data_IF_148982391532
#
_entry.id   IF_148982391532
#
_cell.length_a   1.000
_cell.length_b   1.000
_cell.length_c   1.000
_cell.angle_alpha   90.00
_cell.angle_beta   90.00
_cell.angle_gamma   90.00
#
_symmetry.space_group_name_H-M   'P 1'
#
loop_
_entity.id
_entity.type
_entity.pdbx_description
1 polymer ?
#
# COMPACT_ATOMS: atom_id res chain seq x y z
N UNK A 1 2.28 -5.61 0.70
CA UNK A 1 3.46 -5.46 2.25
C UNK A 1 4.37 -6.72 1.32
N UNK A 2 3.95 -8.18 1.08
CA UNK A 2 4.59 -8.93 0.95
C UNK A 2 5.66 -8.87 -0.02
N UNK A 3 5.91 -7.94 -1.39
CA UNK A 3 6.81 -7.34 -2.20
C UNK A 3 8.00 -7.02 -1.37
N UNK A 4 7.69 -6.40 -0.39
CA UNK A 4 8.72 -5.21 0.59
C UNK A 4 9.06 -6.32 1.51
N UNK A 5 8.25 -7.17 2.03
CA UNK A 5 8.87 -7.94 2.93
C UNK A 5 9.71 -9.54 2.60
N UNK A 6 9.24 -9.62 1.16
CA UNK A 6 10.26 -11.21 0.99
C UNK A 6 11.01 -10.80 -0.05
N UNK A 7 11.06 -9.11 -0.47
CA UNK A 7 12.35 -8.90 -1.32
C UNK A 7 12.16 -9.30 -2.69
N UNK A 8 10.99 -9.64 -3.10
CA UNK A 8 10.09 -9.94 -4.80
C UNK A 8 10.51 -9.35 -5.28
N UNK A 9 10.18 -8.56 -5.35
CA UNK A 9 9.70 -7.37 -6.64
C UNK A 9 10.88 -5.90 -6.25
N UNK A 10 11.41 -5.56 -6.77
CA UNK A 10 11.81 -3.82 -6.98
C UNK A 10 10.83 -3.32 -7.13
N UNK A 11 10.93 -1.84 -6.54
CA UNK A 11 9.70 -0.66 -7.27
C UNK A 11 9.79 -0.60 -8.68
N UNK A 12 10.85 -0.62 -8.99
CA UNK A 12 10.85 -0.30 -10.90
C UNK A 12 10.91 1.36 -11.02
N UNK A 13 10.81 1.47 -11.91
CA UNK A 13 10.67 2.97 -12.99
C UNK A 13 8.82 2.93 -13.27
N UNK A 14 8.53 4.41 -13.27
CA UNK A 14 7.07 4.71 -13.63
C UNK A 14 7.05 3.90 -14.70
N UNK A 15 7.48 4.28 -15.93
CA UNK A 15 6.67 4.17 -17.25
C UNK A 15 7.23 2.57 -17.77
N UNK A 16 7.46 1.42 -16.95
CA UNK A 16 7.61 0.11 -17.16
C UNK A 16 6.05 -0.11 -16.72
N UNK A 17 6.21 -1.39 -17.94
CA UNK A 17 4.74 -2.27 -17.79
C UNK A 17 5.29 -3.87 -17.93
N UNK A 18 5.61 -4.18 -16.63
CA UNK A 18 5.61 -5.44 -16.34
C UNK A 18 5.15 -6.76 -15.25
N UNK A 19 5.69 -7.79 -14.66
CA UNK A 19 5.13 -8.48 -13.43
C UNK A 19 6.24 -8.69 -12.80
N UNK A 20 7.77 -8.01 -13.06
CA UNK A 20 8.60 -8.30 -12.29
C UNK A 20 9.13 -7.45 -11.39
N UNK A 21 8.51 -5.93 -11.34
CA UNK A 21 8.75 -4.92 -10.60
C UNK A 21 7.22 -4.53 -10.25
N UNK A 22 7.22 -3.71 -8.84
CA UNK A 22 5.53 -3.33 -8.23
C UNK A 22 5.67 -2.41 -9.25
N UNK A 23 6.20 -1.20 -9.88
CA UNK A 23 5.46 -0.26 -10.55
C UNK A 23 5.15 -0.53 -11.64
N UNK A 24 5.61 -1.35 -12.43
CA UNK A 24 5.78 -2.56 -13.57
C UNK A 24 4.23 -3.30 -13.73
N UNK A 25 4.06 -4.04 -12.25
CA UNK A 25 2.92 -4.83 -12.10
C UNK A 25 1.30 -3.75 -11.87
N UNK A 26 1.89 -2.42 -11.37
CA UNK A 26 0.45 -1.85 -11.03
C UNK A 26 0.30 -1.33 -12.56
N UNK A 27 0.87 -0.80 -13.12
CA UNK A 27 0.64 -0.54 -14.21
C UNK A 27 0.01 -1.27 -15.62
N UNK A 28 0.79 -2.80 -15.81
CA UNK A 28 0.03 -3.72 -16.03
C UNK A 28 -0.94 -3.98 -16.26
N UNK A 29 -1.44 -3.90 -14.42
CA UNK A 29 -2.95 -4.24 -13.83
C UNK A 29 -4.14 -2.80 -14.27
N UNK A 30 -3.78 -1.88 -13.74
CA UNK A 30 -4.52 -0.99 -14.42
C UNK A 30 -4.77 -0.61 -15.77
N UNK A 31 -4.02 -0.91 -16.59
CA UNK A 31 -4.34 -0.94 -18.14
C UNK A 31 -5.06 -2.31 -18.50
N UNK A 32 -4.73 -3.47 -18.04
CA UNK A 32 -5.72 -4.12 -18.07
C UNK A 32 -7.10 -4.37 -17.37
N UNK A 33 -7.35 -3.47 -16.85
CA UNK A 33 -8.57 -2.92 -15.74
C UNK A 33 -9.07 -2.31 -16.79
N UNK A 34 -8.36 -1.42 -17.15
CA UNK A 34 -9.69 0.35 -17.82
C UNK A 34 -9.20 -0.29 -19.20
N UNK A 35 -8.54 -1.17 -19.91
CA UNK A 35 -8.99 -1.65 -21.77
C UNK A 35 -10.70 -2.70 -21.21
N UNK A 36 -10.40 -3.37 -20.68
CA UNK A 36 -11.72 -4.32 -20.57
C UNK A 36 -12.63 -3.72 -20.16
N UNK A 37 -12.50 -2.69 -18.68
CA UNK A 37 -14.11 -2.07 -18.33
C UNK A 37 -13.62 -0.63 -18.28
N UNK A 38 -13.77 0.04 -19.33
CA UNK A 38 -13.50 1.61 -19.22
C UNK A 38 -14.00 2.86 -18.47
N UNK A 39 -15.11 1.53 -18.03
CA UNK A 39 -16.39 2.50 -17.21
C UNK A 39 -16.23 2.33 -15.40
N UNK A 40 -15.08 1.28 -15.26
CA UNK A 40 -14.90 0.79 -13.80
C UNK A 40 -13.95 2.00 -13.24
N UNK A 41 -14.93 2.24 -11.42
CA UNK A 41 -14.34 2.94 -10.71
C UNK A 41 -13.51 2.03 -10.40
N UNK A 42 -11.70 2.67 -10.36
CA UNK A 42 -10.54 2.63 -9.84
C UNK A 42 -10.29 3.62 -8.84
N UNK A 43 -9.88 2.84 -7.74
CA UNK A 43 -8.59 3.49 -6.54
C UNK A 43 -7.85 2.80 -6.21
N UNK A 44 -6.62 3.39 -5.81
CA UNK A 44 -5.30 2.76 -5.32
C UNK A 44 -5.00 2.97 -3.99
N UNK A 45 -4.99 2.27 -2.97
CA UNK A 45 -4.76 2.43 -1.81
C UNK A 45 -3.50 1.86 -1.04
N UNK A 46 -2.59 2.64 -0.65
CA UNK A 46 -1.41 2.23 -0.04
C UNK A 46 -1.40 0.77 0.69
N UNK A 47 -0.54 0.44 0.79
CA UNK A 47 -0.36 -0.85 2.19
C UNK A 47 -0.19 0.42 3.52
N UNK A 48 -0.87 -0.46 4.93
CA UNK A 48 -0.93 0.02 6.32
C UNK A 48 0.80 0.14 6.74
N UNK A 49 0.67 0.92 7.68
CA UNK A 49 2.00 0.64 8.25
C UNK A 49 2.40 -0.39 8.84
N UNK A 50 3.31 -1.15 9.03
CA UNK A 50 3.74 -2.50 9.62
C UNK A 50 4.77 -2.48 11.08
N UNK A 51 4.20 -2.98 11.82
CA UNK A 51 5.14 -3.09 13.46
C UNK A 51 5.51 -4.27 13.01
N UNK A 52 7.42 -4.14 13.81
CA UNK A 52 7.52 -5.57 14.00
C UNK A 52 7.23 -5.51 15.37
N UNK A 53 6.84 -6.99 15.99
CA UNK A 53 7.28 -7.27 17.36
C UNK A 53 7.48 -8.66 17.92
N UNK A 54 7.76 -9.07 16.79
CA UNK A 54 8.61 -10.50 16.90
C UNK A 54 10.40 -10.42 17.39
N UNK A 55 10.57 -11.10 18.37
CA UNK A 55 12.11 -11.29 18.58
C UNK A 55 12.84 -11.25 17.22
N UNK A 56 13.72 -10.38 16.82
CA UNK A 56 14.71 -10.52 15.94
C UNK A 56 13.77 -10.70 14.20
N UNK A 57 12.41 -10.24 14.14
CA UNK A 57 11.91 -9.28 13.16
C UNK A 57 11.96 -7.87 13.25
N UNK A 58 12.72 -7.44 11.88
CA UNK A 58 13.06 -6.42 12.25
C UNK A 58 12.02 -5.58 11.04
N UNK A 59 11.22 -5.70 10.37
CA UNK A 59 10.27 -5.76 9.21
C UNK A 59 9.13 -4.76 9.54
N UNK A 60 9.46 -3.27 10.79
CA UNK A 60 8.42 -2.25 10.52
C UNK A 60 8.73 -1.22 9.23
N UNK A 61 7.48 -0.64 9.15
CA UNK A 61 7.56 -0.07 7.76
C UNK A 61 8.62 1.12 7.64
N UNK A 62 8.73 1.81 8.51
CA UNK A 62 9.49 2.97 8.27
C UNK A 62 11.18 3.00 7.96
N UNK A 63 11.75 2.12 8.74
CA UNK A 63 13.25 2.03 9.32
C UNK A 63 13.44 0.55 8.55
N UNK A 64 12.91 -0.47 8.29
CA UNK A 64 13.33 -1.61 7.65
C UNK A 64 13.62 -1.57 6.43
N UNK A 65 14.92 -2.09 5.72
CA UNK A 65 15.08 -1.73 4.73
C UNK A 65 15.39 -3.02 3.74
N UNK A 66 14.18 -3.54 3.06
CA UNK A 66 14.76 -4.38 1.84
C UNK A 66 14.99 -4.25 0.72
N UNK A 67 15.63 -4.85 -0.31
CA UNK A 67 15.95 -4.31 -1.37
C UNK A 67 16.25 -2.64 -1.58
N UNK A 68 17.14 -2.41 -0.88
CA UNK A 68 16.97 -0.83 -0.21
C UNK A 68 16.29 -0.07 -0.13
N UNK A 69 15.08 -0.66 0.03
CA UNK A 69 13.62 0.43 0.17
C UNK A 69 12.84 -0.12 1.76
N UNK A 70 12.00 0.99 2.21
CA UNK A 70 11.34 0.41 3.41
C UNK A 70 10.14 0.51 2.58
N UNK A 71 9.12 0.13 3.22
CA UNK A 71 7.50 -0.33 3.09
C UNK A 71 6.97 1.56 2.92
N UNK A 72 7.57 2.35 3.65
CA UNK A 72 7.10 3.51 2.71
C UNK A 72 7.66 3.90 1.53
N UNK A 73 8.45 3.83 1.28
CA UNK A 73 9.08 4.39 -0.15
C UNK A 73 7.93 3.36 -1.18
N UNK A 74 7.52 1.94 -0.57
CA UNK A 74 6.22 1.01 -1.17
C UNK A 74 5.21 2.00 -1.53
N UNK A 75 4.80 2.01 -0.40
CA UNK A 75 3.70 3.18 -0.69
C UNK A 75 3.46 4.73 -1.37
N UNK A 76 5.12 5.37 -1.53
CA UNK A 76 5.25 6.42 -2.19
C UNK A 76 4.90 6.14 -3.69
N UNK A 77 5.65 4.97 -4.08
CA UNK A 77 6.00 4.47 -5.31
C UNK A 77 4.31 3.93 -5.76
N UNK A 78 3.20 3.62 -4.93
CA UNK A 78 2.04 3.21 -5.28
C UNK A 78 1.11 4.95 -5.94
N UNK A 79 1.57 6.01 -4.86
CA UNK A 79 1.33 6.95 -4.78
C UNK A 79 1.26 7.74 -6.37
N UNK A 80 2.81 7.76 -6.66
CA UNK A 80 3.08 8.07 -7.88
C UNK A 80 2.51 7.55 -9.27
N UNK A 81 2.59 6.29 -9.24
CA UNK A 81 1.64 5.17 -10.04
C UNK A 81 -0.03 5.79 -10.57
N UNK A 82 -0.65 6.14 -9.45
CA UNK A 82 -1.94 6.93 -9.13
C UNK A 82 -2.13 8.03 -9.97
N UNK A 83 -1.10 8.68 -9.93
CA UNK A 83 -0.93 10.14 -9.94
C UNK A 83 -0.74 10.44 -11.37
N UNK A 84 0.41 9.67 -11.77
CA UNK A 84 0.61 9.41 -13.34
C UNK A 84 -0.77 9.10 -14.52
N UNK A 85 -1.53 7.90 -13.79
CA UNK A 85 -2.89 7.30 -14.63
C UNK A 85 -3.95 7.83 -14.11
N UNK A 86 -4.13 9.29 -13.47
CA UNK A 86 -4.78 9.67 -13.31
C UNK A 86 -6.10 9.16 -12.28
N UNK A 87 -5.56 8.38 -11.67
CA UNK A 87 -6.27 7.60 -10.41
C UNK A 87 -6.29 7.83 -9.32
N UNK A 88 -7.31 8.04 -8.60
CA UNK A 88 -7.57 8.83 -7.14
C UNK A 88 -7.10 7.34 -6.41
N UNK A 89 -6.28 8.18 -4.55
CA UNK A 89 -5.22 7.74 -4.12
C UNK A 89 -5.80 7.61 -2.89
N UNK A 90 -5.77 6.69 -2.13
CA UNK A 90 -5.96 6.27 -0.07
C UNK A 90 -4.67 6.39 0.25
N UNK A 91 -4.23 7.36 0.84
CA UNK A 91 -2.92 7.20 1.70
C UNK A 91 -3.08 6.51 2.48
N UNK A 92 -3.54 5.17 3.26
CA UNK A 92 -3.56 4.47 4.41
C UNK A 92 -2.52 4.62 4.94
N UNK A 93 -1.43 4.96 4.37
CA UNK A 93 0.26 4.53 4.78
C UNK A 93 0.03 5.45 6.17
N UNK A 94 -0.14 6.74 5.59
CA UNK A 94 0.34 8.36 6.51
C UNK A 94 -1.15 9.06 6.75
N UNK A 95 -2.12 8.01 6.60
CA UNK A 95 -3.23 9.05 6.76
C UNK A 95 -4.50 8.40 7.72
N UNK A 96 -3.88 7.09 7.67
CA UNK A 96 -4.52 6.20 9.02
C UNK A 96 -4.14 6.14 10.65
N UNK A 97 -3.58 6.88 10.95
CA UNK A 97 -2.74 7.28 12.27
C UNK A 97 -2.00 6.13 12.45
N UNK A 98 -1.78 5.20 12.32
CA UNK A 98 -0.60 3.45 12.21
C UNK A 98 0.47 3.61 12.06
N UNK A 99 1.36 4.24 13.34
CA UNK A 99 2.58 4.18 13.64
C UNK A 99 3.26 3.10 14.36
N UNK A 100 4.37 3.58 15.48
CA UNK A 100 5.09 3.23 15.85
C UNK A 100 4.85 3.27 17.48
N UNK A 101 3.73 4.56 17.23
CA UNK A 101 3.23 4.85 19.04
C UNK A 101 1.84 4.06 18.75
N UNK A 102 1.06 3.78 17.82
CA UNK A 102 -0.29 3.80 17.85
C UNK A 102 -0.94 2.10 17.34
N UNK A 103 0.02 1.45 17.05
CA UNK A 103 -0.31 0.40 15.96
C UNK A 103 -0.95 -0.91 16.87
N UNK A 104 -0.62 -0.76 18.13
CA UNK A 104 -1.11 -1.91 19.12
C UNK A 104 -2.97 -1.53 19.29
N UNK A 105 -2.67 -0.08 18.90
CA UNK A 105 -4.82 0.03 18.66
C UNK A 105 -5.30 -0.52 17.65
N UNK A 106 -4.55 -1.27 16.36
CA UNK A 106 -4.94 -1.30 14.96
C UNK A 106 -5.04 -2.51 14.38
N UNK A 107 -3.31 -3.08 15.15
CA UNK A 107 -2.96 -4.16 14.61
C UNK A 107 -2.73 -5.35 15.32
N UNK A 108 -3.49 -6.67 14.67
CA UNK A 108 -2.89 -7.36 16.08
C UNK A 108 -1.81 -7.88 16.83
N UNK A 109 -1.63 -8.80 17.81
CA UNK A 109 -0.11 -8.82 18.58
C UNK A 109 0.87 -9.07 17.55
N UNK A 110 0.39 -9.61 16.30
CA UNK A 110 1.92 -9.51 15.17
C UNK A 110 2.48 -8.55 14.35
N UNK A 111 1.77 -7.59 14.95
CA UNK A 111 1.80 -6.15 13.91
C UNK A 111 1.93 -6.13 13.02
N UNK A 112 1.16 -6.84 12.05
CA UNK A 112 1.12 -6.67 10.66
C UNK A 112 -0.16 -6.93 10.16
N UNK A 113 -1.52 -7.51 10.99
CA UNK A 113 -2.73 -7.34 10.06
C UNK A 113 -3.90 -7.03 11.52
N UNK A 114 -4.78 -6.18 10.77
CA UNK A 114 -5.48 -5.15 11.27
C UNK A 114 -6.06 -6.39 12.59
N UNK A 115 -6.60 -5.30 13.34
CA UNK A 115 -7.65 -5.89 14.46
C UNK A 115 -9.00 -5.46 14.20
N UNK A 116 -10.23 -5.56 14.95
CA UNK A 116 -11.45 -5.02 14.76
C UNK A 116 -11.53 -3.59 14.47
N UNK A 117 -10.51 -3.09 15.30
CA UNK A 117 -10.91 -1.75 15.46
C UNK A 117 -9.97 -1.11 14.11
N UNK A 118 -8.86 -1.64 13.68
CA UNK A 118 -7.93 -1.26 12.20
C UNK A 118 -8.71 -1.37 11.19
N UNK A 119 -9.79 -2.81 11.04
CA UNK A 119 -10.72 -2.86 9.94
C UNK A 119 -11.64 -2.13 10.02
N UNK A 120 -12.49 -1.46 11.26
CA UNK A 120 -13.58 -0.54 10.95
C UNK A 120 -12.89 1.13 10.36
N UNK A 121 -11.55 1.60 10.68
CA UNK A 121 -10.92 2.79 10.42
C UNK A 121 -10.45 2.86 9.09
N UNK A 122 -10.12 1.31 8.63
CA UNK A 122 -9.65 1.09 7.13
C UNK A 122 -11.11 1.40 6.11
N UNK A 123 -12.21 0.50 6.42
CA UNK A 123 -13.85 0.38 5.85
C UNK A 123 -13.97 2.04 5.87
N UNK A 124 -14.25 2.75 7.14
CA UNK A 124 -14.63 4.05 6.54
C UNK A 124 -13.68 4.93 5.64
N UNK A 125 -12.23 5.00 5.55
CA UNK A 125 -11.47 5.37 5.09
C UNK A 125 -12.09 4.70 3.15
N UNK A 126 -11.72 3.58 3.20
CA UNK A 126 -12.34 3.27 1.60
C UNK A 126 -13.88 3.67 1.52
N UNK A 127 -14.60 3.89 2.18
CA UNK A 127 -16.20 4.49 1.98
C UNK A 127 -16.20 6.01 1.81
N UNK A 128 -15.21 6.47 2.27
CA UNK A 128 -14.85 8.13 2.02
C UNK A 128 -14.24 8.71 0.85
N UNK A 129 -13.01 7.31 0.70
CA UNK A 129 -12.52 7.78 -1.08
C UNK A 129 -13.78 7.41 -2.08
N UNK A 130 -14.86 5.88 -2.02
CA UNK A 130 -15.83 6.32 -2.61
C UNK A 130 -16.63 7.39 -2.71
N UNK A 131 -16.74 8.02 -1.89
CA UNK A 131 -17.65 9.26 -1.73
C UNK A 131 -17.30 10.76 -2.29
N UNK A 132 -16.14 10.53 -1.63
CA UNK A 132 -15.25 11.92 -2.60
C UNK A 132 -15.35 11.99 -4.11
N UNK A 133 -14.55 10.58 -4.80
CA UNK A 133 -14.06 10.56 -6.22
C UNK A 133 -14.97 10.04 -7.18
N UNK A 134 -16.23 9.38 -6.83
CA UNK A 134 -17.07 9.09 -7.35
C UNK A 134 -18.45 9.05 -6.51
#
# INVERSE_FOLDING_TARGET
>A
SEDYRCGKAQIGTDDLKNNTTYKGALNTAIEKILTRAPKAKVILMSPIYRASTEPGDFFNGDDNIVNDKTLREYATAMKAIAEKNHIPFIDAYNECMINKYTYNEYLTSEGVYLNDTGHSMIAEKIQDGFTRYY
#
